data_IF_410511306618
#
_entry.id   IF_410511306618
#
_cell.length_a   1.000
_cell.length_b   1.000
_cell.length_c   1.000
_cell.angle_alpha   90.00
_cell.angle_beta   90.00
_cell.angle_gamma   90.00
#
_symmetry.space_group_name_H-M   'P 1'
#
loop_
_entity.id
_entity.type
_entity.pdbx_description
1 polymer ?
#
# COMPACT_ATOMS: atom_id res chain seq x y z
N UNK A 1 -0.78 16.01 -58.28
CA UNK A 1 0.58 15.39 -57.96
C UNK A 1 0.83 16.58 -56.69
N UNK A 2 0.48 17.57 -57.08
CA UNK A 2 1.57 18.20 -55.71
C UNK A 2 0.90 18.55 -54.59
N UNK A 3 -0.59 17.97 -54.02
CA UNK A 3 -1.32 18.48 -52.55
C UNK A 3 -1.23 17.02 -52.27
N UNK A 4 -0.57 16.11 -52.69
CA UNK A 4 -0.70 14.78 -52.26
C UNK A 4 0.79 14.71 -51.64
N UNK A 5 1.98 15.37 -52.30
CA UNK A 5 3.24 15.41 -51.98
C UNK A 5 3.27 16.64 -50.80
N UNK A 6 2.46 18.01 -50.66
CA UNK A 6 2.59 18.63 -49.73
C UNK A 6 1.59 17.78 -48.28
N UNK A 7 0.47 16.98 -48.45
CA UNK A 7 0.25 16.64 -47.61
C UNK A 7 0.89 15.23 -47.00
N UNK A 8 1.69 14.78 -47.64
CA UNK A 8 2.18 13.87 -47.17
C UNK A 8 3.65 14.43 -46.28
N UNK A 9 4.05 15.21 -46.85
CA UNK A 9 5.38 15.94 -46.24
C UNK A 9 4.82 16.84 -45.31
N UNK A 10 3.86 17.25 -44.78
CA UNK A 10 3.20 17.85 -43.34
C UNK A 10 3.17 16.97 -42.57
N UNK A 11 2.22 15.88 -43.02
CA UNK A 11 2.11 14.85 -42.11
C UNK A 11 3.66 13.79 -41.54
N UNK A 12 4.17 13.67 -42.39
CA UNK A 12 5.94 13.20 -42.16
C UNK A 12 6.66 14.49 -40.85
N UNK A 13 6.28 15.31 -41.51
CA UNK A 13 6.78 16.70 -40.40
C UNK A 13 5.89 16.66 -38.87
N UNK A 14 4.69 16.90 -39.03
CA UNK A 14 4.05 16.37 -37.76
C UNK A 14 4.46 15.51 -37.05
N UNK A 15 4.56 13.95 -37.54
CA UNK A 15 4.66 12.77 -36.79
C UNK A 15 6.32 12.88 -36.37
N UNK A 16 7.48 13.20 -36.97
CA UNK A 16 8.65 13.59 -36.54
C UNK A 16 9.24 14.76 -35.27
N UNK A 17 7.82 15.62 -35.26
CA UNK A 17 8.06 16.83 -34.36
C UNK A 17 7.21 15.95 -32.98
N UNK A 18 6.32 14.77 -33.19
CA UNK A 18 5.38 14.18 -32.13
C UNK A 18 6.55 13.30 -31.31
N UNK A 19 7.14 12.57 -32.21
CA UNK A 19 8.32 11.81 -31.78
C UNK A 19 9.40 12.03 -31.28
N UNK A 20 9.83 13.26 -31.17
CA UNK A 20 10.92 14.42 -30.73
C UNK A 20 10.59 14.98 -29.59
N UNK A 21 9.19 15.22 -29.48
CA UNK A 21 8.22 15.91 -28.46
C UNK A 21 8.23 14.92 -27.06
N UNK A 22 7.49 13.48 -27.80
CA UNK A 22 7.70 12.52 -26.37
C UNK A 22 9.19 11.93 -26.16
N UNK A 23 9.77 11.88 -27.28
CA UNK A 23 11.20 11.57 -26.64
C UNK A 23 11.98 12.57 -25.47
N UNK A 24 11.57 13.43 -25.72
CA UNK A 24 11.96 14.88 -24.64
C UNK A 24 11.33 14.42 -22.86
N UNK A 25 9.82 13.99 -23.30
CA UNK A 25 9.20 13.93 -21.90
C UNK A 25 9.43 12.19 -21.72
N UNK A 26 9.92 11.43 -22.41
CA UNK A 26 10.31 10.07 -21.97
C UNK A 26 11.73 9.84 -21.55
N UNK A 27 12.38 10.81 -21.47
CA UNK A 27 14.10 11.28 -20.95
C UNK A 27 13.59 11.89 -19.78
N UNK A 28 13.20 12.93 -19.83
CA UNK A 28 12.56 13.72 -18.70
C UNK A 28 12.01 12.89 -17.70
N UNK A 29 11.36 11.98 -17.90
CA UNK A 29 10.56 11.11 -16.59
C UNK A 29 11.18 9.90 -16.73
N UNK A 30 12.53 9.58 -17.42
CA UNK A 30 13.23 8.25 -17.33
C UNK A 30 14.60 9.43 -16.07
N UNK A 31 14.65 10.22 -16.16
CA UNK A 31 15.54 10.86 -15.45
C UNK A 31 15.38 10.97 -14.00
N UNK A 32 14.06 11.71 -13.62
CA UNK A 32 13.19 12.10 -12.93
C UNK A 32 13.26 10.25 -12.00
N UNK A 33 12.47 9.58 -12.77
CA UNK A 33 12.18 7.86 -12.15
C UNK A 33 13.78 7.57 -11.73
N UNK A 34 15.06 7.59 -12.30
CA UNK A 34 16.11 7.62 -11.94
C UNK A 34 16.53 8.26 -10.63
N UNK A 35 16.87 9.50 -10.62
CA UNK A 35 16.91 10.70 -9.11
C UNK A 35 15.94 9.98 -7.84
N UNK A 36 14.66 10.21 -8.41
CA UNK A 36 13.46 9.16 -7.13
C UNK A 36 14.05 8.20 -6.65
N UNK A 37 14.08 6.75 -7.50
CA UNK A 37 14.50 5.55 -7.02
C UNK A 37 16.23 6.04 -6.16
N UNK A 38 16.89 6.78 -6.34
CA UNK A 38 18.07 7.01 -6.18
C UNK A 38 17.62 7.26 -4.93
N UNK A 39 17.25 8.14 -4.16
CA UNK A 39 16.69 8.38 -3.01
C UNK A 39 16.26 7.53 -2.01
N UNK A 40 15.29 6.97 -2.87
CA UNK A 40 14.79 5.68 -2.47
C UNK A 40 15.53 4.55 -1.54
N UNK A 41 16.61 4.65 -2.80
CA UNK A 41 17.66 3.34 -2.91
C UNK A 41 18.43 4.06 -1.59
N UNK A 42 19.36 4.61 -1.76
CA UNK A 42 19.88 5.74 -0.59
C UNK A 42 18.95 5.43 0.85
N UNK A 43 17.75 6.07 1.14
CA UNK A 43 16.85 5.45 2.25
C UNK A 43 17.04 3.80 3.05
N UNK A 44 17.28 2.79 1.92
CA UNK A 44 17.33 1.82 2.01
C UNK A 44 18.46 1.14 2.42
N UNK A 45 19.55 2.15 2.10
CA UNK A 45 20.85 1.48 2.14
C UNK A 45 21.37 0.85 1.40
N UNK A 46 21.22 0.89 0.28
CA UNK A 46 21.58 0.35 -1.41
C UNK A 46 22.89 1.16 -1.41
N UNK A 47 24.27 0.18 -1.95
CA UNK A 47 25.26 0.86 -2.20
C UNK A 47 25.31 1.49 -3.53
N UNK A 48 25.69 2.65 -4.09
CA UNK A 48 26.21 2.42 -5.26
C UNK A 48 25.13 3.23 -6.19
N UNK A 49 25.04 4.94 -6.00
CA UNK A 49 23.48 5.64 -6.68
C UNK A 49 23.49 5.05 -7.97
N UNK A 50 24.62 4.59 -8.76
CA UNK A 50 24.25 4.17 -10.55
C UNK A 50 23.31 3.72 -10.58
N UNK A 51 23.12 2.77 -9.15
CA UNK A 51 22.25 1.57 -9.64
C UNK A 51 20.83 1.74 -10.15
N UNK A 52 20.15 2.92 -9.89
CA UNK A 52 19.33 3.71 -9.94
C UNK A 52 19.22 4.18 -11.37
N UNK A 53 20.20 4.02 -12.24
CA UNK A 53 20.34 4.60 -13.59
C UNK A 53 21.38 3.46 -14.68
N UNK A 54 20.61 2.29 -13.86
CA UNK A 54 20.73 1.10 -14.64
C UNK A 54 19.04 0.71 -14.95
N UNK A 55 18.83 0.73 -16.74
CA UNK A 55 17.20 0.39 -16.66
C UNK A 55 17.54 -1.27 -16.35
N UNK A 56 16.12 -1.86 -16.57
CA UNK A 56 15.84 -2.98 -15.47
C UNK A 56 16.52 -3.42 -14.61
N UNK A 57 17.46 -3.34 -14.59
CA UNK A 57 18.47 -3.71 -12.74
C UNK A 57 17.79 -2.77 -11.70
N UNK A 58 18.03 -1.49 -11.75
CA UNK A 58 16.57 -0.35 -11.22
C UNK A 58 15.61 -1.13 -10.46
N UNK A 59 14.64 -1.49 -11.42
CA UNK A 59 13.46 -2.41 -11.17
C UNK A 59 13.89 -3.67 -10.31
N UNK A 60 14.49 -4.48 -10.79
CA UNK A 60 15.00 -5.95 -10.36
C UNK A 60 15.59 -5.23 -8.04
N UNK A 61 16.47 -4.28 -8.70
CA UNK A 61 16.63 -4.11 -6.67
C UNK A 61 15.46 -3.63 -6.34
N UNK A 62 14.63 -2.65 -6.68
CA UNK A 62 13.28 -2.08 -6.44
C UNK A 62 12.14 -3.59 -5.54
N UNK A 63 11.91 -4.58 -6.66
CA UNK A 63 11.53 -6.14 -6.70
C UNK A 63 12.37 -6.60 -4.67
N UNK A 64 13.19 -6.48 -5.29
CA UNK A 64 14.32 -6.87 -3.80
C UNK A 64 13.86 -6.16 -2.59
N UNK A 65 13.96 -4.91 -2.79
CA UNK A 65 13.76 -4.17 -1.40
C UNK A 65 12.07 -4.04 -1.40
N UNK A 66 11.10 -4.90 -2.19
CA UNK A 66 9.98 -5.21 -1.86
C UNK A 66 9.38 -6.55 -1.27
N UNK A 67 10.60 -7.39 -1.27
CA UNK A 67 10.53 -8.67 -0.79
C UNK A 67 10.43 -9.72 -1.28
N UNK A 68 10.72 -9.44 -3.06
CA UNK A 68 10.40 -10.41 -4.25
C UNK A 68 11.51 -10.14 -5.19
N UNK A 69 11.47 -11.71 -5.34
CA UNK A 69 12.29 -12.12 -6.08
C UNK A 69 13.12 -10.96 -7.63
N UNK A 70 14.53 -10.49 -7.38
CA UNK A 70 14.48 -9.64 -8.41
C UNK A 70 14.27 -10.55 -9.81
N UNK A 71 14.47 -11.64 -10.34
CA UNK A 71 14.64 -12.41 -11.20
C UNK A 71 13.34 -12.22 -12.14
N UNK A 72 12.25 -12.19 -11.12
CA UNK A 72 10.62 -11.81 -11.69
C UNK A 72 10.54 -10.54 -12.77
N UNK A 73 11.14 -10.10 -13.01
CA UNK A 73 11.63 -8.77 -13.86
C UNK A 73 12.29 -9.21 -15.27
N UNK A 74 13.24 -9.78 -15.24
CA UNK A 74 14.21 -10.47 -16.11
C UNK A 74 13.19 -11.78 -16.73
N UNK A 75 12.69 -12.20 -16.22
CA UNK A 75 11.77 -13.60 -16.50
C UNK A 75 10.68 -12.43 -17.09
N UNK A 76 9.62 -11.69 -16.57
CA UNK A 76 8.62 -10.90 -17.20
C UNK A 76 9.10 -10.07 -18.59
N UNK A 77 10.27 -9.76 -18.52
CA UNK A 77 10.72 -8.67 -19.59
C UNK A 77 11.09 -10.00 -20.57
N UNK A 78 11.62 -11.10 -20.53
CA UNK A 78 11.97 -11.77 -21.44
C UNK A 78 10.42 -12.80 -21.94
N UNK A 79 9.59 -13.30 -21.27
CA UNK A 79 8.12 -13.51 -21.54
C UNK A 79 7.76 -12.86 -22.92
N UNK A 80 7.68 -10.82 -22.41
CA UNK A 80 7.05 -10.38 -23.08
C UNK A 80 7.98 -10.12 -24.34
N UNK A 81 8.74 -9.99 -24.40
CA UNK A 81 9.98 -10.43 -25.70
C UNK A 81 9.25 -11.91 -26.60
N UNK A 82 9.51 -12.49 -25.93
CA UNK A 82 9.02 -13.96 -26.79
C UNK A 82 7.94 -14.50 -27.17
N UNK A 83 6.63 -14.22 -26.11
CA UNK A 83 5.47 -14.28 -26.18
C UNK A 83 4.50 -12.99 -26.12
N UNK A 84 5.37 -11.83 -26.51
CA UNK A 84 4.34 -10.61 -26.59
C UNK A 84 3.65 -10.06 -27.46
N UNK A 85 3.58 -11.37 -28.73
CA UNK A 85 3.44 -11.02 -29.83
C UNK A 85 2.11 -12.03 -29.98
N UNK A 86 1.55 -13.34 -29.04
CA UNK A 86 0.65 -13.86 -28.85
C UNK A 86 -0.57 -12.33 -28.03
N UNK A 87 -1.46 -12.48 -29.40
CA UNK A 87 -2.61 -12.15 -28.44
C UNK A 87 -3.34 -12.68 -27.11
N UNK A 88 -3.57 -11.77 -26.33
CA UNK A 88 -4.20 -11.71 -24.84
C UNK A 88 -2.87 -12.24 -24.19
N UNK A 89 -2.39 -13.51 -24.58
CA UNK A 89 -1.40 -14.10 -23.63
C UNK A 89 -0.08 -12.93 -23.26
N UNK A 90 0.45 -12.35 -24.45
CA UNK A 90 1.05 -10.74 -24.11
C UNK A 90 0.86 -9.72 -22.93
N UNK A 91 -0.99 -9.64 -23.45
CA UNK A 91 -1.43 -9.04 -21.94
C UNK A 91 -1.37 -9.27 -20.87
N UNK A 92 -1.61 -10.78 -20.85
CA UNK A 92 -1.23 -11.17 -19.56
C UNK A 92 -0.52 -11.39 -18.52
N UNK A 93 0.86 -11.23 -19.60
CA UNK A 93 2.07 -11.18 -19.36
C UNK A 93 2.75 -10.09 -18.74
N UNK A 94 2.55 -8.87 -19.75
CA UNK A 94 2.69 -7.58 -19.22
C UNK A 94 1.75 -7.01 -18.03
N UNK A 95 0.50 -7.55 -17.97
CA UNK A 95 0.09 -7.03 -16.44
C UNK A 95 0.39 -7.79 -15.17
N UNK A 96 0.97 -9.21 -15.19
CA UNK A 96 1.50 -9.61 -14.32
C UNK A 96 2.80 -9.02 -13.95
N UNK A 97 3.90 -9.19 -14.70
CA UNK A 97 4.66 -8.21 -14.69
C UNK A 97 4.52 -6.45 -14.09
N UNK A 98 3.89 -5.99 -14.65
CA UNK A 98 3.51 -4.44 -13.79
C UNK A 98 2.62 -5.20 -12.57
N UNK A 99 1.94 -5.97 -12.22
CA UNK A 99 1.46 -6.88 -10.52
C UNK A 99 2.45 -6.55 -9.94
N UNK A 100 3.71 -7.70 -10.38
CA UNK A 100 4.59 -7.51 -9.82
C UNK A 100 5.37 -6.30 -9.12
N UNK A 101 5.48 -5.17 -9.99
CA UNK A 101 6.45 -4.10 -9.70
C UNK A 101 5.11 -3.22 -8.61
N UNK A 102 3.92 -3.31 -8.59
CA UNK A 102 2.96 -3.23 -7.74
C UNK A 102 3.02 -3.43 -6.53
N UNK A 103 3.57 -5.02 -6.34
CA UNK A 103 3.53 -5.68 -5.03
C UNK A 103 4.67 -4.90 -4.14
N UNK A 104 5.62 -5.23 -5.50
CA UNK A 104 7.03 -4.65 -4.58
C UNK A 104 6.76 -3.20 -4.29
N UNK A 105 6.30 -2.19 -4.78
CA UNK A 105 5.50 -0.79 -4.61
C UNK A 105 4.40 -0.94 -2.97
N UNK A 106 3.89 -1.77 -2.67
CA UNK A 106 3.28 -1.63 -1.53
C UNK A 106 4.23 -2.30 -0.91
N UNK A 107 5.25 -2.95 -0.87
CA UNK A 107 6.07 -3.87 0.44
C UNK A 107 7.20 -2.39 0.58
N UNK A 108 7.82 -1.45 -0.47
CA UNK A 108 8.64 -0.34 -0.25
C UNK A 108 7.65 0.06 0.27
N UNK A 109 6.60 0.84 0.38
CA UNK A 109 5.82 1.64 0.67
C UNK A 109 5.55 1.43 2.34
N UNK A 110 4.93 0.01 2.90
CA UNK A 110 4.99 -0.26 4.32
C UNK A 110 6.36 0.41 4.75
N UNK A 111 7.36 -0.27 3.92
CA UNK A 111 9.00 -0.22 5.20
C UNK A 111 9.48 1.66 4.95
N UNK A 112 9.12 2.70 4.23
CA UNK A 112 8.67 4.00 4.04
C UNK A 112 7.74 4.27 5.19
N UNK A 113 7.17 3.60 5.77
CA UNK A 113 5.97 4.09 6.72
C UNK A 113 4.49 4.20 6.45
N UNK A 114 4.49 3.93 4.90
CA UNK A 114 2.79 4.43 4.41
C UNK A 114 2.13 3.44 4.85
N UNK A 115 0.88 3.94 4.65
CA UNK A 115 -0.43 2.77 4.24
C UNK A 115 -0.82 1.89 3.57
N UNK A 116 -0.90 1.02 2.91
CA UNK A 116 -1.68 0.05 1.72
C UNK A 116 -2.46 0.98 0.89
N UNK A 117 -3.34 1.91 1.52
CA UNK A 117 -3.88 2.75 0.73
C UNK A 117 -3.49 4.14 -0.66
N UNK A 118 -1.85 4.24 0.18
CA UNK A 118 -0.89 4.75 -0.91
C UNK A 118 -0.78 3.98 -2.47
N UNK A 119 -0.68 2.65 -2.31
CA UNK A 119 -1.14 1.95 -3.70
C UNK A 119 -1.37 2.50 -4.74
N UNK A 120 -2.26 2.64 -4.45
CA UNK A 120 -3.63 3.32 -5.19
C UNK A 120 -2.87 4.64 -5.99
N UNK A 121 -1.86 5.63 -5.53
CA UNK A 121 -1.24 6.46 -6.24
C UNK A 121 -0.12 6.22 -7.01
N UNK A 122 0.36 5.02 -6.18
CA UNK A 122 1.39 4.54 -7.43
C UNK A 122 1.26 3.86 -8.62
N UNK A 123 -0.39 3.33 -8.47
CA UNK A 123 -0.93 2.67 -9.78
C UNK A 123 -1.31 3.77 -10.43
N UNK A 124 -2.00 4.74 -10.86
CA UNK A 124 -2.75 6.21 -11.14
C UNK A 124 -1.21 7.23 -11.81
N UNK A 125 -0.26 7.23 -10.62
CA UNK A 125 0.44 8.30 -10.75
C UNK A 125 1.69 7.26 -10.06
N UNK A 126 2.83 7.06 -10.85
CA UNK A 126 3.68 6.38 -10.31
C UNK A 126 5.00 7.25 -9.73
N UNK A 127 5.36 8.24 -10.69
CA UNK A 127 6.43 9.39 -10.51
C UNK A 127 6.18 10.18 -9.78
N UNK A 128 4.70 10.87 -9.20
CA UNK A 128 4.32 11.04 -8.10
C UNK A 128 4.72 10.62 -6.99
N UNK A 129 4.65 9.36 -7.21
CA UNK A 129 4.53 8.51 -5.84
C UNK A 129 6.34 7.86 -5.16
N UNK A 130 6.76 8.00 -6.40
CA UNK A 130 8.26 8.19 -5.95
C UNK A 130 8.67 9.53 -5.64
N UNK A 131 8.19 10.55 -6.52
CA UNK A 131 8.96 11.53 -6.00
C UNK A 131 9.08 12.16 -4.41
N UNK A 132 7.64 11.72 -3.96
CA UNK A 132 6.70 12.01 -2.60
C UNK A 132 7.73 10.86 -1.43
N UNK A 133 8.14 9.88 -1.97
CA UNK A 133 8.86 8.56 -1.32
C UNK A 133 10.38 9.04 -0.85
N UNK A 134 10.68 9.85 -2.11
CA UNK A 134 12.34 9.93 -2.39
C UNK A 134 12.44 11.14 -1.12
N UNK A 135 11.64 12.19 -1.05
CA UNK A 135 11.71 13.40 -0.11
C UNK A 135 11.15 13.95 0.68
N UNK A 136 9.81 12.83 1.22
CA UNK A 136 9.37 12.69 2.31
C UNK A 136 10.47 12.66 3.67
N UNK A 137 9.55 12.62 4.83
CA UNK A 137 10.96 12.47 6.02
C UNK A 137 10.72 10.89 6.29
N UNK A 138 10.14 10.19 6.17
CA UNK A 138 9.80 9.00 6.05
C UNK A 138 11.19 8.21 6.36
N UNK A 139 11.28 6.82 7.10
CA UNK A 139 12.65 6.16 7.50
C UNK A 139 12.14 5.30 6.72
N UNK A 140 13.55 4.63 6.35
CA UNK A 140 13.00 3.16 5.72
C UNK A 140 13.18 1.92 7.37
N UNK A 141 12.52 1.01 7.20
CA UNK A 141 11.89 0.24 8.51
C UNK A 141 11.41 -1.02 8.11
N UNK A 142 12.48 -1.91 8.25
CA UNK A 142 11.83 -3.44 7.88
C UNK A 142 11.05 -3.64 9.29
N UNK A 143 11.02 -3.32 10.37
CA UNK A 143 9.85 -4.52 11.45
C UNK A 143 8.55 -3.96 10.75
N UNK A 144 8.45 -4.48 9.66
CA UNK A 144 7.05 -4.91 9.03
C UNK A 144 6.69 -5.89 9.33
N UNK A 145 5.44 -6.71 9.27
CA UNK A 145 4.79 -8.01 9.24
C UNK A 145 5.65 -8.53 7.78
N UNK A 146 5.61 -10.15 8.12
CA UNK A 146 6.29 -11.21 6.72
C UNK A 146 5.07 -10.60 5.34
N UNK A 147 6.21 -10.46 4.55
CA UNK A 147 4.96 -10.48 2.97
C UNK A 147 4.14 -11.45 3.06
N UNK A 148 3.06 -11.68 2.49
CA UNK A 148 2.36 -13.01 2.34
C UNK A 148 3.21 -13.96 1.35
N UNK A 149 4.25 -13.61 -0.01
CA UNK A 149 4.52 -14.63 -0.47
C UNK A 149 6.03 -15.22 -0.15
N UNK A 150 5.98 -14.79 1.96
CA UNK A 150 7.50 -15.26 1.89
C UNK A 150 7.67 -16.59 1.76
N UNK A 151 7.31 -17.62 1.99
CA UNK A 151 7.31 -18.83 2.01
C UNK A 151 7.27 -19.40 0.33
N UNK A 152 7.13 -18.13 -0.32
CA UNK A 152 7.16 -18.71 -1.90
C UNK A 152 7.89 -18.82 -2.65
N UNK A 153 8.20 -20.44 -3.05
CA UNK A 153 9.46 -20.60 -3.69
C UNK A 153 9.66 -19.52 -5.15
N UNK A 154 8.73 -19.25 -5.31
CA UNK A 154 9.37 -18.18 -6.68
C UNK A 154 9.27 -16.97 -6.40
N UNK A 155 8.40 -16.41 -5.78
CA UNK A 155 7.76 -14.76 -5.31
C UNK A 155 8.76 -14.46 -4.40
N UNK A 156 9.17 -15.30 -3.55
CA UNK A 156 10.09 -14.49 -2.29
C UNK A 156 11.43 -14.18 -3.08
N UNK A 157 12.48 -12.78 -2.61
CA UNK A 157 13.27 -13.26 -2.61
C UNK A 157 14.37 -14.14 -1.75
N UNK A 158 15.15 -14.73 -2.25
CA UNK A 158 16.13 -15.69 -1.49
C UNK A 158 17.80 -15.41 -1.88
N UNK A 159 17.86 -14.22 -2.66
CA UNK A 159 19.04 -13.75 -2.91
C UNK A 159 20.38 -13.12 -2.37
N UNK A 160 21.28 -13.09 -2.16
CA UNK A 160 21.78 -12.28 -1.52
C UNK A 160 22.77 -11.46 -2.64
N UNK A 161 22.76 -9.59 -2.91
CA UNK A 161 23.53 -9.26 -3.62
C UNK A 161 24.33 -8.02 -2.81
N UNK A 162 25.89 -7.88 -3.46
CA UNK A 162 26.24 -7.52 -2.73
C UNK A 162 25.98 -5.68 -2.78
N UNK A 163 25.96 -5.05 -1.76
CA UNK A 163 25.80 -3.42 -1.26
C UNK A 163 23.87 -3.80 -1.37
N UNK A 164 23.54 -4.45 -1.55
CA UNK A 164 21.52 -4.46 -1.40
C UNK A 164 21.75 -4.83 0.46
N UNK A 165 21.28 -4.37 0.96
CA UNK A 165 20.66 -4.65 2.36
C UNK A 165 19.13 -5.89 2.70
N UNK A 166 20.17 -6.69 3.33
CA UNK A 166 18.53 -7.98 3.66
C UNK A 166 17.53 -6.77 4.04
N UNK A 167 16.41 -7.48 3.68
CA UNK A 167 15.07 -7.02 3.49
C UNK A 167 14.07 -7.88 4.90
N UNK A 168 14.57 -8.87 5.80
CA UNK A 168 14.16 -9.43 6.91
C UNK A 168 14.85 -8.41 8.06
N UNK A 169 13.96 -8.13 8.34
CA UNK A 169 14.45 -7.44 10.24
C UNK A 169 15.45 -8.34 10.67
N UNK A 170 16.30 -7.59 11.65
CA UNK A 170 16.98 -8.13 12.61
C UNK A 170 16.21 -8.68 13.68
N UNK A 171 16.11 -9.80 14.29
CA UNK A 171 15.41 -10.72 14.62
C UNK A 171 14.16 -11.49 14.48
N UNK A 172 14.20 -11.21 12.98
CA UNK A 172 12.92 -12.05 12.11
C UNK A 172 11.60 -11.29 12.49
N UNK A 173 10.70 -11.69 11.49
CA UNK A 173 9.57 -10.62 11.20
C UNK A 173 8.70 -10.89 12.45
N UNK A 174 7.95 -9.50 13.01
CA UNK A 174 7.69 -9.11 14.29
C UNK A 174 5.73 -10.65 13.60
N UNK A 175 5.14 -10.94 14.84
CA UNK A 175 4.63 -12.28 14.43
C UNK A 175 3.43 -11.31 13.79
N UNK A 176 2.71 -11.33 12.66
CA UNK A 176 1.90 -11.37 11.87
C UNK A 176 0.58 -12.11 12.12
N UNK A 177 -0.53 -11.68 12.59
CA UNK A 177 -1.82 -12.48 13.20
C UNK A 177 -2.40 -12.98 11.61
N UNK A 178 -2.00 -12.47 10.70
CA UNK A 178 -2.43 -12.90 9.07
C UNK A 178 -1.77 -14.01 8.29
N UNK A 179 -0.14 -14.54 8.94
CA UNK A 179 0.21 -15.63 8.63
C UNK A 179 0.38 -16.56 9.46
N UNK A 180 -0.11 -16.66 10.23
CA UNK A 180 0.52 -17.30 11.52
C UNK A 180 -0.68 -18.61 10.42
N UNK A 181 -0.13 -19.71 10.56
CA UNK A 181 -1.19 -21.14 10.23
C UNK A 181 -2.23 -21.30 11.30
N UNK A 182 -3.11 -21.47 10.79
CA UNK A 182 -4.72 -21.32 11.45
C UNK A 182 -5.11 -19.36 11.49
N UNK A 183 -4.85 -18.61 10.91
CA UNK A 183 -5.45 -17.49 10.62
C UNK A 183 -6.41 -17.87 9.55
N UNK A 184 -7.81 -17.09 10.49
CA UNK A 184 -8.98 -17.16 9.68
C UNK A 184 -9.47 -16.45 8.23
N UNK A 185 -9.30 -16.72 7.13
CA UNK A 185 -10.04 -16.35 6.22
C UNK A 185 -11.03 -15.26 6.56
N UNK A 186 -10.90 -13.96 6.08
CA UNK A 186 -12.23 -12.71 6.36
C UNK A 186 -13.47 -13.48 5.45
N UNK A 187 -13.95 -14.28 5.99
CA UNK A 187 -15.49 -14.33 5.65
C UNK A 187 -16.15 -15.41 6.31
N UNK A 188 -15.96 -16.14 7.82
CA UNK A 188 -16.86 -16.46 8.40
C UNK A 188 -16.95 -16.03 9.64
N UNK A 189 -17.97 -15.96 10.03
CA UNK A 189 -18.26 -15.44 11.67
C UNK A 189 -18.28 -16.96 12.33
N UNK A 190 -17.15 -17.10 13.17
CA UNK A 190 -16.87 -18.49 13.85
C UNK A 190 -16.93 -18.06 15.57
N UNK A 191 -17.73 -19.04 15.85
CA UNK A 191 -18.20 -18.36 17.34
C UNK A 191 -17.04 -18.53 18.74
N UNK A 192 -17.24 -17.77 19.68
CA UNK A 192 -15.55 -18.61 20.37
C UNK A 192 -15.34 -19.79 20.82
N UNK A 193 -14.15 -19.87 20.26
CA UNK A 193 -13.29 -20.78 20.81
C UNK A 193 -12.88 -20.84 22.14
N UNK A 194 -13.91 -21.43 23.21
CA UNK A 194 -13.28 -21.45 24.59
C UNK A 194 -14.17 -21.76 25.74
N UNK A 195 -15.10 -22.56 25.06
CA UNK A 195 -15.90 -23.29 26.38
C UNK A 195 -15.69 -24.76 26.04
N UNK A 196 -14.84 -25.85 26.49
CA UNK A 196 -15.21 -26.89 26.54
C UNK A 196 -15.94 -27.42 27.93
N UNK A 197 -17.56 -27.57 27.28
CA UNK A 197 -18.61 -28.18 28.01
C UNK A 197 -17.96 -29.51 29.32
N UNK A 198 -18.12 -28.87 31.01
CA UNK A 198 -17.40 -29.81 31.75
C UNK A 198 -18.29 -31.18 31.49
N UNK A 199 -17.36 -32.47 32.39
CA UNK A 199 -17.67 -33.67 31.77
C UNK A 199 -18.92 -34.03 33.00
N UNK A 200 -19.78 -34.77 32.52
CA UNK A 200 -21.22 -34.86 32.92
C UNK A 200 -21.09 -35.37 34.66
N UNK A 201 -21.36 -35.03 35.37
CA UNK A 201 -21.81 -35.17 36.66
C UNK A 201 -22.22 -37.35 36.85
N UNK A 202 -21.54 -37.52 37.49
CA UNK A 202 -22.04 -39.21 38.14
C UNK A 202 -23.39 -39.06 38.20
N UNK A 203 -24.28 -40.17 37.65
CA UNK A 203 -25.68 -40.38 38.35
C UNK A 203 -25.74 -40.32 39.96
N UNK A 204 -26.24 -39.37 40.42
CA UNK A 204 -26.46 -39.67 41.90
C UNK A 204 -26.10 -38.49 42.78
N UNK A 205 -25.53 -37.88 42.23
CA UNK A 205 -25.25 -36.31 43.23
C UNK A 205 -26.54 -35.15 42.85
N UNK A 206 -26.92 -35.44 44.64
CA UNK A 206 -27.44 -34.17 45.03
C UNK A 206 -26.72 -33.04 45.28
N UNK A 207 -26.87 -31.77 44.88
CA UNK A 207 -26.22 -30.84 44.69
C UNK A 207 -26.86 -30.23 46.70
N UNK A 208 -25.43 -29.39 47.53
CA UNK A 208 -25.40 -29.01 48.80
C UNK A 208 -26.39 -27.84 48.96
N UNK A 209 -27.22 -27.63 50.11
CA UNK A 209 -28.03 -26.13 49.89
C UNK A 209 -27.10 -25.32 50.11
N UNK A 210 -27.75 -23.96 49.42
CA UNK A 210 -27.35 -22.84 49.20
C UNK A 210 -27.44 -21.73 50.79
N UNK A 211 -26.18 -21.19 51.10
CA UNK A 211 -26.30 -20.63 52.02
C UNK A 211 -26.52 -18.98 52.17
N UNK A 212 -26.46 -18.11 52.90
CA UNK A 212 -27.71 -17.37 52.89
C UNK A 212 -26.79 -15.92 52.23
N UNK A 213 -27.25 -15.20 51.50
CA UNK A 213 -26.82 -14.14 51.09
C UNK A 213 -26.30 -13.04 51.66
N UNK A 214 -24.89 -12.56 51.25
CA UNK A 214 -24.15 -11.13 52.06
C UNK A 214 -24.57 -10.41 51.45
N UNK A 215 -24.92 -8.44 52.36
CA UNK A 215 -25.39 -7.31 51.89
C UNK A 215 -24.26 -6.81 50.90
N UNK A 216 -25.23 -6.01 50.02
CA UNK A 216 -24.42 -5.30 48.96
C UNK A 216 -24.02 -4.04 49.47
N UNK A 217 -22.26 -3.68 48.69
CA UNK A 217 -21.92 -2.73 49.54
C UNK A 217 -22.96 -1.28 48.86
N UNK A 218 -22.14 0.22 49.31
CA UNK A 218 -23.36 1.29 48.88
C UNK A 218 -22.50 2.02 47.62
N UNK A 219 -23.81 2.71 46.80
CA UNK A 219 -23.20 3.49 45.72
C UNK A 219 -22.63 4.20 45.83
N UNK A 220 -22.00 4.75 44.78
CA UNK A 220 -20.88 5.77 44.88
C UNK A 220 -21.43 6.85 44.46
N UNK A 221 -21.38 8.08 44.91
CA UNK A 221 -21.84 9.66 44.48
C UNK A 221 -21.91 9.88 42.94
N UNK A 222 -22.77 10.42 41.96
CA UNK A 222 -22.52 10.58 40.66
C UNK A 222 -21.83 12.70 40.62
N UNK A 223 -21.09 12.27 40.07
CA UNK A 223 -20.37 14.01 40.21
C UNK A 223 -22.09 14.70 39.61
N UNK A 224 -21.86 16.10 39.44
CA UNK A 224 -22.68 17.36 39.52
C UNK A 224 -22.84 17.55 37.95
N UNK A 225 -24.14 17.30 37.46
CA UNK A 225 -24.23 18.09 35.78
C UNK A 225 -23.91 19.44 36.01
N UNK A 226 -23.42 19.99 34.97
CA UNK A 226 -23.78 21.23 34.36
C UNK A 226 -24.28 21.65 33.50
N UNK A 227 -25.19 22.70 33.95
CA UNK A 227 -26.24 23.16 33.26
C UNK A 227 -25.77 24.08 31.84
N UNK A 228 -26.46 22.97 30.49
CA UNK A 228 -26.10 24.20 29.42
C UNK A 228 -26.29 25.48 29.19
N UNK A 229 -25.69 25.90 28.66
CA UNK A 229 -25.90 27.74 28.55
C UNK A 229 -27.33 27.84 27.11
N UNK A 230 -28.13 28.42 27.84
CA UNK A 230 -29.44 28.70 26.49
C UNK A 230 -28.80 29.25 25.58
N UNK A 231 -29.57 28.78 24.20
CA UNK A 231 -29.52 29.29 23.23
C UNK A 231 -30.21 30.65 23.32
N UNK A 232 -28.82 31.70 22.83
CA UNK A 232 -30.00 33.03 22.33
C UNK A 232 -30.05 33.01 21.00
N UNK A 233 -31.71 33.43 21.08
CA UNK A 233 -32.27 33.56 20.22
C UNK A 233 -32.36 34.45 18.65
N UNK A 234 -32.14 34.43 17.78
CA UNK A 234 -32.18 35.01 16.55
C UNK A 234 -32.73 36.32 16.66
N UNK A 235 -32.31 37.99 16.48
CA UNK A 235 -32.76 38.78 16.49
C UNK A 235 -33.78 38.61 15.38
N UNK A 236 -35.62 38.42 15.51
CA UNK A 236 -36.24 38.71 14.24
C UNK A 236 -36.51 40.37 13.72
N UNK A 237 -35.95 40.74 12.83
CA UNK A 237 -36.43 42.04 12.19
C UNK A 237 -37.83 42.82 11.71
N UNK A 238 -38.17 43.29 13.06
CA UNK A 238 -39.60 43.30 12.90
C UNK A 238 -39.22 45.03 12.49
N UNK A 239 -39.23 45.66 11.04
CA UNK A 239 -39.43 46.68 10.83
C UNK A 239 -41.04 46.94 11.13
N UNK A 240 -40.88 48.03 12.44
CA UNK A 240 -42.26 48.72 12.46
C UNK A 240 -42.81 49.64 11.23
N UNK A 241 -43.89 49.35 11.47
CA UNK A 241 -45.04 50.58 10.59
C UNK A 241 -44.76 51.82 11.43
N UNK A 242 -44.40 52.77 11.32
CA UNK A 242 -44.45 53.89 11.71
C UNK A 242 -45.30 55.01 10.87
N UNK A 243 -46.62 55.16 11.07
CA UNK A 243 -47.70 56.24 9.74
C UNK A 243 -47.32 57.58 10.36
N UNK A 244 -47.69 58.28 9.51
CA UNK A 244 -47.49 59.91 9.92
C UNK A 244 -48.35 60.37 10.55
N UNK A 245 -47.93 61.39 11.38
CA UNK A 245 -48.66 62.66 11.89
C UNK A 245 -48.37 63.78 11.75
N UNK A 246 -49.86 64.56 11.06
CA UNK A 246 -49.69 65.86 10.32
C UNK A 246 -49.17 66.81 11.38
#
# INVERSE_FOLDING_TARGET
MNDYYSGSAASLGLFIFLVFFWLIFAVAGYVLTAWFLMKIFDKAGVQGRWRAWVPIYNTMIFSKLGDLSPWLILIGLAASIVLGWVPVLGQIIGLATFLVVLLAAWRVGLKLQKEAVWLILAFFLWIVWLGINAFDKSRWNTAIPAAPWANNGFLADRTTWQGIPSQVPAGGYPANPATQPGAPAPDTYAPPQGYQPPPAPPQGYQPPATPPVAPQPPVAPQPPVTPEPPVAGEPDIDLGDGTPRQ
#
